data_IF_662656522681
#
_entry.id   IF_662656522681
#
_cell.length_a   1.000
_cell.length_b   1.000
_cell.length_c   1.000
_cell.angle_alpha   90.00
_cell.angle_beta   90.00
_cell.angle_gamma   90.00
#
_symmetry.space_group_name_H-M   'P 1'
#
loop_
_entity.id
_entity.type
_entity.pdbx_description
1 polymer ?
#
# COMPACT_ATOMS: atom_id res chain seq x y z
N UNK A 1 -66.21 -48.18 -11.07
CA UNK A 1 -64.68 -47.94 -10.44
C UNK A 1 -65.19 -46.40 -10.62
N UNK A 2 -64.74 -45.86 -9.24
CA UNK A 2 -64.36 -45.31 -8.29
C UNK A 2 -63.70 -44.15 -8.74
N UNK A 3 -63.13 -43.14 -8.53
CA UNK A 3 -63.64 -41.97 -7.84
C UNK A 3 -63.42 -40.93 -8.09
N UNK A 4 -63.69 -40.18 -9.00
CA UNK A 4 -63.82 -38.83 -9.65
C UNK A 4 -64.63 -38.18 -7.74
N UNK A 5 -63.83 -37.65 -7.00
CA UNK A 5 -64.06 -37.19 -5.99
C UNK A 5 -62.76 -36.80 -4.59
N UNK A 6 -61.95 -35.91 -4.85
CA UNK A 6 -61.74 -35.62 -3.58
C UNK A 6 -60.55 -34.32 -3.39
N UNK A 7 -61.00 -33.58 -3.56
CA UNK A 7 -60.54 -31.98 -2.69
C UNK A 7 -58.78 -32.11 -3.05
N UNK A 8 -58.44 -30.87 -3.79
CA UNK A 8 -58.80 -29.49 -2.99
C UNK A 8 -58.55 -29.40 -1.65
N UNK A 9 -57.26 -30.06 -1.19
CA UNK A 9 -56.62 -29.57 -0.02
C UNK A 9 -55.73 -30.11 0.24
N UNK A 10 -54.77 -30.19 -0.23
CA UNK A 10 -53.75 -30.13 -0.46
C UNK A 10 -52.72 -29.49 -0.71
N UNK A 11 -52.60 -27.72 -1.38
CA UNK A 11 -52.02 -26.91 -1.63
C UNK A 11 -52.25 -25.92 -0.64
N UNK A 12 -52.13 -25.93 0.51
CA UNK A 12 -51.85 -25.10 1.64
C UNK A 12 -50.98 -25.84 2.93
N UNK A 13 -49.94 -25.22 3.21
CA UNK A 13 -48.66 -25.83 4.31
C UNK A 13 -47.39 -26.31 3.30
N UNK A 14 -46.90 -26.22 2.89
CA UNK A 14 -44.91 -26.27 2.46
C UNK A 14 -44.23 -24.92 1.87
N UNK A 15 -44.86 -23.80 1.93
CA UNK A 15 -44.10 -22.60 2.00
C UNK A 15 -43.51 -22.81 3.30
N UNK A 16 -43.37 -23.18 4.23
CA UNK A 16 -42.60 -22.88 5.25
C UNK A 16 -41.09 -21.87 4.58
N UNK A 17 -41.05 -20.63 5.07
CA UNK A 17 -40.31 -19.72 4.63
C UNK A 17 -39.69 -20.29 5.89
N UNK A 18 -38.67 -21.00 5.56
CA UNK A 18 -37.46 -21.35 6.18
C UNK A 18 -36.04 -20.15 5.25
N UNK A 19 -36.95 -18.64 5.87
CA UNK A 19 -35.59 -17.80 6.01
C UNK A 19 -34.89 -18.02 6.82
N UNK A 20 -34.09 -19.17 6.70
CA UNK A 20 -32.57 -18.94 7.60
C UNK A 20 -31.91 -17.91 6.09
N UNK A 21 -32.47 -16.61 6.67
CA UNK A 21 -31.18 -15.83 6.58
C UNK A 21 -29.75 -16.43 7.04
N UNK A 22 -29.18 -16.95 6.25
CA UNK A 22 -27.98 -17.32 6.15
C UNK A 22 -27.38 -16.27 5.73
N UNK A 23 -27.49 -15.05 7.22
CA UNK A 23 -26.59 -13.96 7.10
C UNK A 23 -25.55 -14.60 7.58
N UNK A 24 -25.04 -15.48 6.29
CA UNK A 24 -23.81 -15.21 6.04
C UNK A 24 -23.03 -14.16 6.21
N UNK A 25 -23.14 -13.41 7.45
CA UNK A 25 -21.59 -12.69 8.09
C UNK A 25 -20.57 -13.21 7.22
N UNK A 26 -20.44 -12.56 6.11
CA UNK A 26 -18.89 -12.60 5.56
C UNK A 26 -18.25 -12.35 6.38
N UNK A 27 -17.51 -13.52 6.86
CA UNK A 27 -16.32 -13.15 7.68
C UNK A 27 -14.93 -12.05 7.24
N UNK A 28 -15.45 -10.86 7.42
CA UNK A 28 -14.56 -10.07 7.29
C UNK A 28 -13.38 -10.08 7.79
N UNK A 29 -12.33 -10.67 6.73
CA UNK A 29 -11.44 -11.21 7.03
C UNK A 29 -10.51 -9.55 7.23
N UNK A 30 -9.91 -10.39 9.13
CA UNK A 30 -9.75 -9.50 9.40
C UNK A 30 -7.94 -9.13 8.82
N UNK A 31 -8.08 -7.27 8.32
CA UNK A 31 -6.83 -7.30 7.15
C UNK A 31 -5.95 -7.57 7.68
N UNK A 32 -4.72 -8.44 7.66
CA UNK A 32 -3.60 -9.20 7.77
C UNK A 32 -2.51 -8.00 8.36
N UNK A 33 -2.12 -8.20 9.54
CA UNK A 33 -1.19 -7.21 10.16
C UNK A 33 -0.02 -7.45 9.05
N UNK A 34 0.19 -5.70 8.61
CA UNK A 34 1.31 -5.72 8.21
C UNK A 34 2.97 -6.03 8.84
N UNK A 35 3.82 -6.69 8.70
CA UNK A 35 4.63 -6.73 9.43
C UNK A 35 6.39 -6.41 8.63
N UNK A 36 7.29 -5.56 9.39
CA UNK A 36 8.33 -5.28 8.69
C UNK A 36 9.02 -5.93 8.48
N UNK A 37 9.82 -6.20 7.69
CA UNK A 37 10.74 -7.35 7.21
C UNK A 37 11.89 -6.59 6.93
N UNK A 38 12.75 -6.00 8.36
CA UNK A 38 13.66 -5.30 8.28
C UNK A 38 14.80 -4.45 7.01
N UNK A 39 15.99 -4.47 7.26
CA UNK A 39 16.76 -3.16 6.18
C UNK A 39 17.24 -3.87 5.71
N UNK A 40 17.05 -4.13 4.45
CA UNK A 40 18.14 -5.12 3.52
C UNK A 40 19.26 -4.06 3.23
N UNK A 41 19.36 -3.36 3.84
CA UNK A 41 21.02 -2.78 3.51
C UNK A 41 21.69 -2.83 4.86
N UNK A 42 21.12 -3.36 5.70
CA UNK A 42 21.53 -3.94 7.18
C UNK A 42 22.44 -5.51 6.99
N UNK A 43 23.49 -5.28 7.40
CA UNK A 43 24.49 -6.27 7.07
C UNK A 43 24.01 -7.89 8.14
N UNK A 44 23.58 -6.75 8.66
CA UNK A 44 22.90 -7.84 10.48
C UNK A 44 21.54 -8.67 9.68
N UNK A 45 20.96 -8.26 8.73
CA UNK A 45 19.73 -8.41 8.28
C UNK A 45 19.52 -9.84 7.52
N UNK A 46 18.81 -10.54 7.62
CA UNK A 46 18.37 -11.72 7.18
C UNK A 46 18.75 -11.66 5.25
N UNK A 47 18.07 -10.59 5.07
CA UNK A 47 17.80 -10.54 3.75
C UNK A 47 18.98 -9.40 3.11
N UNK A 48 19.60 -8.80 4.06
CA UNK A 48 20.91 -8.08 2.93
C UNK A 48 20.68 -8.40 1.84
N UNK A 49 21.37 -6.97 0.51
CA UNK A 49 21.75 -7.35 -0.37
C UNK A 49 22.85 -6.23 -0.84
N UNK A 50 23.63 -7.04 -0.44
CA UNK A 50 25.63 -6.49 -0.48
C UNK A 50 25.27 -6.00 -1.48
N UNK A 51 24.88 -5.52 -2.53
CA UNK A 51 25.00 -4.98 -3.86
C UNK A 51 24.26 -3.28 -3.56
N UNK A 52 23.17 -3.59 -2.17
CA UNK A 52 22.65 -2.29 -2.31
C UNK A 52 20.54 -2.58 -2.74
N UNK A 53 20.21 -2.43 -1.55
CA UNK A 53 18.76 -2.70 -2.27
C UNK A 53 17.79 -1.51 -2.03
N UNK A 54 17.77 -0.55 -3.31
CA UNK A 54 17.17 0.87 -3.25
C UNK A 54 16.43 1.25 -4.52
N UNK A 55 15.13 0.55 -5.18
CA UNK A 55 14.65 0.89 -6.01
C UNK A 55 14.12 1.85 -6.13
N UNK A 56 13.89 2.69 -4.93
CA UNK A 56 12.61 3.94 -4.90
C UNK A 56 13.80 5.32 -5.22
N UNK A 57 15.34 4.82 -5.28
CA UNK A 57 16.40 5.81 -5.55
C UNK A 57 15.91 6.68 -6.72
N UNK A 58 16.23 8.21 -6.07
CA UNK A 58 16.09 8.88 -7.34
C UNK A 58 15.34 10.60 -6.67
N UNK A 59 15.08 10.98 -7.47
CA UNK A 59 14.38 12.71 -7.77
C UNK A 59 13.31 12.31 -8.06
N UNK A 60 12.10 12.31 -7.04
CA UNK A 60 10.79 12.49 -7.55
C UNK A 60 9.65 13.50 -6.88
N UNK A 61 8.96 14.22 -7.85
CA UNK A 61 7.83 14.96 -7.95
C UNK A 61 7.06 14.55 -7.26
N UNK A 62 6.45 15.30 -6.29
CA UNK A 62 4.92 15.14 -5.82
C UNK A 62 3.78 15.61 -6.91
N UNK A 63 2.76 14.36 -7.04
CA UNK A 63 1.67 14.83 -8.17
C UNK A 63 0.35 15.92 -7.72
N UNK A 64 0.00 16.33 -5.84
CA UNK A 64 -0.44 17.11 -5.53
C UNK A 64 0.48 18.67 -5.02
N UNK A 65 1.40 18.52 -5.51
CA UNK A 65 2.40 19.62 -5.58
C UNK A 65 3.70 19.26 -6.18
N UNK A 66 3.70 20.86 -7.38
CA UNK A 66 4.31 20.59 -8.63
C UNK A 66 5.72 20.86 -8.34
N UNK A 67 5.87 22.11 -7.59
CA UNK A 67 6.94 22.96 -7.03
C UNK A 67 7.85 21.76 -5.54
N UNK A 68 7.35 20.77 -5.24
CA UNK A 68 7.97 20.26 -4.38
C UNK A 68 7.87 18.67 -4.87
N UNK A 69 8.97 17.81 -4.06
CA UNK A 69 9.25 17.08 -4.50
C UNK A 69 10.11 16.32 -3.32
N UNK A 70 10.31 14.45 -3.32
CA UNK A 70 11.45 14.11 -2.58
C UNK A 70 12.75 13.46 -3.30
N UNK A 71 13.79 13.79 -3.13
CA UNK A 71 14.97 12.90 -2.97
C UNK A 71 15.07 11.25 -2.34
N UNK A 72 15.29 10.16 -2.64
CA UNK A 72 15.71 9.12 -2.02
C UNK A 72 17.19 9.02 -2.82
N UNK A 73 18.69 9.60 -1.99
CA UNK A 73 19.61 8.93 -2.76
C UNK A 73 20.04 7.43 -2.24
N UNK A 74 21.37 7.44 -3.34
CA UNK A 74 22.17 6.86 -3.04
C UNK A 74 23.02 5.78 -1.72
N UNK A 75 23.32 7.32 -1.22
CA UNK A 75 23.67 6.54 0.42
C UNK A 75 22.45 6.94 1.32
N UNK A 76 21.48 6.32 0.87
CA UNK A 76 20.46 6.44 1.95
C UNK A 76 19.59 7.49 2.65
N UNK A 77 19.92 8.81 2.21
CA UNK A 77 19.44 9.99 2.70
C UNK A 77 18.19 10.42 2.07
N UNK A 78 17.68 11.49 2.43
CA UNK A 78 16.40 11.99 2.15
C UNK A 78 16.40 12.92 2.10
N UNK A 79 15.75 13.91 1.46
CA UNK A 79 16.11 15.01 0.76
C UNK A 79 14.41 15.85 0.64
N UNK A 80 14.18 17.18 0.85
CA UNK A 80 13.12 17.40 0.15
C UNK A 80 13.49 18.49 -0.97
N UNK A 81 13.00 18.21 -1.94
CA UNK A 81 13.27 18.70 -3.14
C UNK A 81 12.46 20.27 -3.64
N UNK A 82 12.83 20.99 -4.04
CA UNK A 82 12.26 22.33 -4.13
C UNK A 82 12.30 22.66 -5.74
N UNK A 83 11.02 22.36 -6.72
CA UNK A 83 11.54 22.82 -8.23
C UNK A 83 11.54 24.48 -8.57
N UNK A 84 12.15 25.17 -9.19
CA UNK A 84 12.09 26.13 -9.43
C UNK A 84 11.69 26.68 -10.88
N UNK A 85 11.42 27.64 -11.05
CA UNK A 85 10.82 27.99 -12.70
C UNK A 85 11.46 27.97 -13.54
N UNK A 86 12.93 28.41 -13.15
CA UNK A 86 13.77 27.91 -14.33
C UNK A 86 14.53 26.62 -14.78
N UNK A 87 13.32 25.61 -14.02
CA UNK A 87 13.43 23.98 -14.36
C UNK A 87 14.43 23.60 -13.59
N UNK A 88 15.30 24.10 -12.80
CA UNK A 88 16.23 23.54 -12.32
C UNK A 88 15.74 23.18 -10.56
N UNK A 89 16.26 22.40 -9.93
CA UNK A 89 15.47 22.23 -8.04
C UNK A 89 16.78 22.27 -7.26
N UNK A 90 16.76 22.54 -6.06
CA UNK A 90 16.99 22.46 -5.13
C UNK A 90 16.96 21.38 -4.16
N UNK A 91 17.84 21.12 -3.39
CA UNK A 91 17.29 19.99 -2.36
C UNK A 91 18.23 19.91 -0.61
N UNK A 92 17.23 20.19 0.23
CA UNK A 92 17.37 20.32 1.71
C UNK A 92 17.22 18.81 2.43
N UNK A 93 18.27 18.30 2.95
CA UNK A 93 18.87 17.76 3.74
C UNK A 93 17.54 17.19 4.89
N UNK A 94 16.75 15.95 5.11
CA UNK A 94 15.32 16.05 5.26
C UNK A 94 15.44 14.89 6.64
N UNK A 95 16.49 14.03 6.23
CA UNK A 95 16.09 12.64 6.55
C UNK A 95 17.93 12.01 6.46
N UNK A 96 18.91 11.95 7.64
CA UNK A 96 20.38 11.47 7.44
C UNK A 96 19.87 9.79 7.28
N UNK A 97 19.22 9.23 7.44
CA UNK A 97 18.87 7.84 7.26
C UNK A 97 17.49 7.34 6.91
N UNK A 98 17.09 6.41 5.96
CA UNK A 98 16.18 5.61 5.80
C UNK A 98 16.25 4.14 5.72
N UNK A 99 15.66 3.10 5.89
CA UNK A 99 15.63 1.80 5.81
C UNK A 99 14.20 1.47 4.57
N UNK A 100 15.20 0.33 4.15
CA UNK A 100 14.06 -0.33 2.72
C UNK A 100 13.79 -1.87 2.69
N UNK A 101 13.40 -2.06 2.68
CA UNK A 101 13.01 -3.95 2.39
C UNK A 101 11.76 -3.71 0.61
N UNK A 102 11.67 -5.26 0.34
CA UNK A 102 10.72 -5.48 -1.00
C UNK A 102 8.81 -4.47 -0.58
N UNK A 103 8.66 -3.95 0.24
CA UNK A 103 7.58 -3.91 0.28
C UNK A 103 7.26 -2.14 1.04
N UNK A 104 8.01 -1.71 1.93
CA UNK A 104 8.17 -0.97 2.39
C UNK A 104 9.75 -0.01 2.66
N UNK A 105 9.42 1.12 2.85
CA UNK A 105 10.47 2.12 3.73
C UNK A 105 9.98 3.08 4.93
N UNK A 106 11.04 2.72 5.88
CA UNK A 106 11.00 4.37 7.10
C UNK A 106 12.10 4.79 7.10
N UNK A 107 12.12 6.09 7.84
CA UNK A 107 12.50 7.65 7.79
C UNK A 107 13.63 7.22 9.27
N UNK A 108 14.28 6.64 9.44
CA UNK A 108 15.08 6.62 10.76
C UNK A 108 15.73 7.47 10.89
N UNK A 109 16.43 8.12 12.09
CA UNK A 109 15.67 7.14 13.81
C UNK A 109 14.76 8.04 14.07
N UNK A 110 13.95 9.07 13.27
CA UNK A 110 13.25 10.38 13.87
C UNK A 110 11.83 10.02 13.72
N UNK A 111 11.68 8.90 12.83
CA UNK A 111 10.24 8.62 12.60
C UNK A 111 10.11 7.10 12.93
N UNK A 112 9.00 6.26 12.93
CA UNK A 112 8.60 5.09 13.50
C UNK A 112 7.75 4.92 11.98
N UNK A 113 7.13 5.84 11.24
CA UNK A 113 6.14 5.52 10.10
C UNK A 113 6.84 4.60 9.71
N UNK A 114 5.91 3.43 8.75
CA UNK A 114 6.25 2.84 7.73
C UNK A 114 5.29 2.96 6.85
N UNK A 115 6.02 3.10 5.70
CA UNK A 115 5.33 3.54 4.56
C UNK A 115 5.72 2.27 3.48
N UNK A 116 4.31 1.61 2.86
CA UNK A 116 4.49 0.75 1.68
C UNK A 116 4.52 1.22 0.81
N UNK A 117 5.44 0.52 0.08
CA UNK A 117 5.49 1.35 -1.84
C UNK A 117 5.20 0.38 -3.01
N UNK A 118 4.67 0.99 -4.03
CA UNK A 118 5.32 0.05 -4.99
C UNK A 118 5.57 0.98 -6.36
N UNK A 119 6.16 0.73 -7.87
CA UNK A 119 6.42 1.03 -8.73
C UNK A 119 5.91 0.68 -9.48
N UNK A 120 4.97 1.27 -10.60
CA UNK A 120 4.13 1.22 -11.31
C UNK A 120 4.18 2.15 -12.09
N UNK A 121 3.84 1.89 -14.01
CA UNK A 121 4.25 3.07 -14.59
C UNK A 121 5.19 3.80 -14.39
N UNK A 122 6.57 3.89 -14.11
CA UNK A 122 7.22 4.96 -13.88
C UNK A 122 7.14 5.70 -12.21
N UNK A 123 5.92 5.15 -11.83
CA UNK A 123 5.47 6.06 -10.83
C UNK A 123 5.86 5.37 -9.56
N UNK A 124 6.69 6.23 -8.47
CA UNK A 124 6.30 5.88 -7.03
C UNK A 124 5.12 5.90 -6.23
N UNK A 125 4.44 4.91 -6.01
CA UNK A 125 3.35 4.76 -5.14
C UNK A 125 3.62 5.00 -3.51
N UNK A 126 3.15 5.06 -2.47
CA UNK A 126 3.54 5.49 -1.30
C UNK A 126 2.35 5.54 -0.42
N UNK A 127 1.99 4.50 0.50
CA UNK A 127 0.81 4.70 1.82
C UNK A 127 1.29 4.61 3.11
N UNK A 128 0.91 5.37 3.85
CA UNK A 128 1.23 4.97 5.03
C UNK A 128 -0.14 4.00 5.71
N UNK A 129 -1.50 3.48 4.65
CA UNK A 129 -2.11 2.57 5.35
C UNK A 129 -1.25 1.05 4.85
N UNK A 130 -1.33 -0.01 5.73
CA UNK A 130 -0.25 -0.75 6.33
C UNK A 130 -1.46 -1.78 5.68
N UNK A 131 -2.59 -2.23 6.22
CA UNK A 131 -3.13 -3.08 5.97
C UNK A 131 -4.15 -3.32 4.79
N UNK A 132 -4.48 -2.07 4.32
CA UNK A 132 -5.41 -1.81 3.45
C UNK A 132 -5.08 -1.28 1.88
N UNK A 133 -5.67 -1.96 1.12
CA UNK A 133 -5.52 -1.21 -0.34
C UNK A 133 -5.66 -0.01 -1.20
N UNK A 134 -5.14 1.33 -0.21
CA UNK A 134 -5.91 2.55 -0.03
C UNK A 134 -4.88 3.32 0.59
N UNK A 135 -5.36 5.25 0.13
CA UNK A 135 -4.68 5.95 0.48
C UNK A 135 -3.27 6.39 0.17
N UNK A 136 -3.00 5.29 -1.40
CA UNK A 136 -2.05 5.73 -2.11
C UNK A 136 -1.59 7.43 -2.87
N UNK A 137 -0.20 7.92 -2.11
CA UNK A 137 -0.11 8.98 -2.75
C UNK A 137 0.99 8.33 -4.10
N UNK A 138 0.90 9.61 -4.98
CA UNK A 138 2.14 8.59 -5.90
C UNK A 138 2.76 10.40 -6.33
N UNK A 139 4.16 9.85 -7.17
CA UNK A 139 5.54 10.77 -7.27
C UNK A 139 5.92 10.38 -8.74
N UNK A 140 6.03 10.89 -9.27
CA UNK A 140 6.62 11.57 -11.14
C UNK A 140 8.20 11.04 -10.70
N UNK A 141 8.74 10.23 -11.45
CA UNK A 141 10.29 10.11 -11.39
C UNK A 141 10.34 11.49 -12.29
N UNK A 142 11.70 12.45 -11.78
CA UNK A 142 12.31 13.31 -12.64
C UNK A 142 13.98 13.00 -13.18
N UNK A 143 13.64 12.65 -14.73
CA UNK A 143 14.74 12.46 -15.49
C UNK A 143 16.11 13.21 -15.22
N UNK A 144 17.17 13.14 -15.12
CA UNK A 144 18.49 13.67 -15.37
C UNK A 144 18.33 14.37 -16.69
#
# INVERSE_FOLDING_TARGET
>A
MKKLLSIILLLSLSVAFYSCGDDMEEEMKKPQEFVWNGDWNDPADPNFKPEGYNPIEGVWRFNWDTDRGICFSEDFKVYDVYFHPNGKYTMELWYDKYSINDKAFMFNPLSSDIYRYKIEHGRLKYTIELTEDKGWGSLTKIEK
#
